data_IF_552247244506
#
_entry.id   IF_552247244506
#
_cell.length_a   1.000
_cell.length_b   1.000
_cell.length_c   1.000
_cell.angle_alpha   90.00
_cell.angle_beta   90.00
_cell.angle_gamma   90.00
#
_symmetry.space_group_name_H-M   'P 1'
#
loop_
_entity.id
_entity.type
_entity.pdbx_description
1 polymer ?
#
# COMPACT_ATOMS: atom_id res chain seq x y z
N UNK A 1 -1.68 -3.95 0.13
CA UNK A 1 -2.43 -4.31 0.33
C UNK A 1 -4.04 -3.88 0.13
N UNK A 2 -3.89 -2.69 -0.52
CA UNK A 2 -5.34 -2.16 -0.82
C UNK A 2 -5.90 -2.60 -2.28
N UNK A 3 -5.17 -2.93 -3.51
CA UNK A 3 -4.88 -4.31 -4.29
C UNK A 3 -5.67 -5.53 -3.77
N UNK A 4 -5.05 -5.88 -3.33
CA UNK A 4 -5.00 -7.58 -2.58
C UNK A 4 -7.64 -7.27 -2.02
N UNK A 5 -7.38 -6.07 -1.06
CA UNK A 5 -8.32 -6.22 -0.85
C UNK A 5 -9.42 -6.10 -2.08
N UNK A 6 -9.37 -4.92 -3.00
CA UNK A 6 -10.20 -4.95 -3.60
C UNK A 6 -10.38 -6.15 -5.13
N UNK A 7 -8.87 -6.35 -5.29
CA UNK A 7 -8.97 -8.04 -6.15
C UNK A 7 -9.92 -9.11 -4.80
N UNK A 8 -9.90 -8.81 -4.11
CA UNK A 8 -10.27 -10.25 -3.03
C UNK A 8 -11.72 -10.01 -3.12
N UNK A 9 -12.34 -8.50 -3.11
CA UNK A 9 -14.02 -8.00 -3.27
C UNK A 9 -14.63 -8.15 -4.65
N UNK A 10 -13.53 -7.97 -5.83
CA UNK A 10 -14.22 -8.28 -7.14
C UNK A 10 -13.91 -9.84 -7.24
N UNK A 11 -13.12 -10.45 -6.92
CA UNK A 11 -13.26 -12.10 -6.97
C UNK A 11 -14.80 -12.61 -6.03
N UNK A 12 -14.99 -12.08 -4.57
CA UNK A 12 -15.90 -12.78 -3.84
C UNK A 12 -17.30 -12.51 -4.49
N UNK A 13 -17.38 -10.75 -5.28
CA UNK A 13 -18.38 -10.53 -6.07
C UNK A 13 -18.80 -11.35 -7.41
N UNK A 14 -17.86 -11.88 -8.14
CA UNK A 14 -17.67 -13.03 -8.87
C UNK A 14 -18.29 -14.97 -8.20
N UNK A 15 -18.61 -14.99 -6.86
CA UNK A 15 -18.72 -16.08 -6.28
C UNK A 15 -17.43 -17.00 -6.71
N UNK A 16 -16.43 -16.63 -6.77
CA UNK A 16 -14.97 -17.28 -7.32
C UNK A 16 -15.20 -18.08 -5.93
N UNK A 17 -14.68 -19.58 -5.73
CA UNK A 17 -14.21 -20.22 -4.72
C UNK A 17 -13.37 -19.77 -4.22
N UNK A 18 -12.89 -19.42 -2.22
CA UNK A 18 -11.83 -18.89 -2.02
C UNK A 18 -10.26 -19.47 -2.94
N UNK A 19 -10.44 -20.50 -2.25
CA UNK A 19 -8.63 -21.17 -3.11
C UNK A 19 -8.17 -20.79 -4.61
N UNK A 20 -9.40 -20.94 -5.75
CA UNK A 20 -9.30 -19.92 -6.88
C UNK A 20 -8.69 -18.44 -6.83
N UNK A 21 -9.34 -18.16 -5.51
CA UNK A 21 -9.32 -16.61 -5.43
C UNK A 21 -7.47 -16.38 -5.31
N UNK A 22 -6.96 -17.22 -3.93
CA UNK A 22 -5.81 -17.27 -3.66
C UNK A 22 -4.92 -17.57 -4.47
N UNK A 23 -5.22 -18.80 -5.69
CA UNK A 23 -4.75 -18.78 -6.66
C UNK A 23 -4.11 -17.66 -7.68
N UNK A 24 -5.22 -16.86 -8.42
CA UNK A 24 -5.32 -15.64 -8.74
C UNK A 24 -3.98 -14.59 -8.24
N UNK A 25 -4.65 -14.15 -6.90
CA UNK A 25 -3.69 -13.19 -6.18
C UNK A 25 -2.14 -13.75 -5.91
N UNK A 26 -2.14 -14.91 -5.99
CA UNK A 26 -0.28 -15.86 -6.22
C UNK A 26 0.02 -15.32 -7.08
N UNK A 27 -0.41 -15.87 -8.47
CA UNK A 27 -0.34 -15.27 -10.12
C UNK A 27 0.47 -13.91 -10.28
N UNK A 28 -1.07 -12.93 -9.57
CA UNK A 28 -1.20 -11.35 -10.37
C UNK A 28 -0.18 -10.32 -9.27
N UNK A 29 -0.14 -10.86 -8.35
CA UNK A 29 0.92 -9.64 -7.17
C UNK A 29 2.59 -10.06 -7.93
N UNK A 30 2.78 -11.26 -8.01
CA UNK A 30 4.27 -10.92 -8.24
C UNK A 30 4.60 -10.12 -10.14
N UNK A 31 3.24 -10.26 -10.77
CA UNK A 31 3.42 -9.64 -12.01
C UNK A 31 3.06 -8.06 -12.16
N UNK A 32 2.38 -7.79 -10.90
CA UNK A 32 1.95 -6.20 -10.35
C UNK A 32 3.50 -5.93 -10.04
N UNK A 33 4.18 -6.25 -8.80
CA UNK A 33 5.51 -6.25 -8.82
C UNK A 33 6.84 -6.17 -9.48
N UNK A 34 6.60 -6.62 -10.92
CA UNK A 34 7.72 -6.41 -12.04
C UNK A 34 6.89 -4.88 -12.49
N UNK A 35 5.70 -4.84 -12.71
CA UNK A 35 4.92 -3.64 -13.59
C UNK A 35 5.59 -2.18 -12.58
N UNK A 36 5.25 -2.58 -11.23
CA UNK A 36 5.48 -1.38 -10.44
C UNK A 36 7.04 -1.11 -9.60
N UNK A 37 7.69 -1.83 -10.40
CA UNK A 37 9.41 -1.74 -10.59
C UNK A 37 10.09 -2.10 -9.47
N UNK A 38 9.43 -3.14 -8.63
CA UNK A 38 10.29 -3.89 -7.81
C UNK A 38 11.25 -3.08 -6.75
N UNK A 39 10.54 -1.71 -6.35
CA UNK A 39 11.08 -0.76 -4.89
C UNK A 39 10.71 -1.65 -3.55
N UNK A 40 11.60 -1.35 -2.56
CA UNK A 40 11.65 -2.02 -1.51
C UNK A 40 10.13 -2.74 -0.58
N UNK A 41 9.41 -1.57 -0.85
CA UNK A 41 7.86 -1.27 -0.24
C UNK A 41 7.10 -2.17 -1.06
N UNK A 42 7.25 -2.39 -2.11
CA UNK A 42 6.32 -3.30 -3.14
C UNK A 42 6.70 -5.12 -3.10
N UNK A 43 8.09 -4.75 -2.93
CA UNK A 43 8.70 -5.92 -2.14
C UNK A 43 7.91 -6.58 -1.30
N UNK A 44 8.27 -5.66 -0.03
CA UNK A 44 7.97 -6.28 0.83
C UNK A 44 6.20 -6.55 0.66
N UNK A 45 5.56 -5.74 0.21
CA UNK A 45 3.79 -6.14 0.37
C UNK A 45 3.55 -7.18 -0.56
N UNK A 46 3.94 -7.70 -1.51
CA UNK A 46 4.29 -8.87 -2.22
C UNK A 46 4.53 -10.13 -1.59
N UNK A 47 5.73 -10.02 -1.19
CA UNK A 47 6.33 -10.94 -0.54
C UNK A 47 5.73 -11.79 1.07
N UNK A 48 5.29 -10.57 1.61
CA UNK A 48 4.23 -11.07 2.89
C UNK A 48 3.03 -11.28 2.66
N UNK A 49 2.35 -11.09 1.27
CA UNK A 49 0.86 -11.56 0.85
C UNK A 49 1.22 -12.81 0.63
N UNK A 50 2.36 -13.19 -0.42
CA UNK A 50 2.37 -14.94 -0.89
C UNK A 50 2.74 -15.36 0.16
N UNK A 51 3.14 -15.15 1.12
CA UNK A 51 3.44 -15.98 1.65
C UNK A 51 2.46 -16.25 2.81
N UNK A 52 1.55 -15.53 3.16
CA UNK A 52 -0.09 -15.65 3.79
C UNK A 52 -0.89 -16.36 2.81
N UNK A 53 -0.96 -16.43 1.91
CA UNK A 53 -1.75 -17.10 1.05
C UNK A 53 -1.16 -18.38 0.59
N UNK A 54 0.28 -18.39 0.61
CA UNK A 54 0.75 -19.50 0.48
C UNK A 54 0.37 -20.92 1.81
N UNK A 55 0.56 -19.95 3.11
CA UNK A 55 0.56 -20.70 4.08
C UNK A 55 -1.23 -21.13 4.07
N UNK A 56 -1.69 -20.16 4.26
CA UNK A 56 -3.13 -20.56 4.01
C UNK A 56 -3.73 -21.25 3.27
N UNK A 57 -3.09 -21.72 1.67
CA UNK A 57 -3.66 -23.22 1.17
C UNK A 57 -3.36 -24.85 1.52
N UNK A 58 -2.12 -24.33 2.70
CA UNK A 58 -1.50 -25.31 3.32
C UNK A 58 -2.44 -25.50 4.68
N UNK A 59 -3.50 -24.67 5.12
CA UNK A 59 -3.63 -24.80 6.36
C UNK A 59 -3.50 -23.82 7.06
N UNK A 60 -1.95 -23.84 7.04
CA UNK A 60 -1.71 -22.92 8.33
C UNK A 60 -1.84 -21.76 8.51
N UNK A 61 -2.45 -21.32 9.33
CA UNK A 61 -2.40 -19.51 9.73
C UNK A 61 -1.16 -18.64 10.46
N UNK A 62 -0.60 -18.39 9.16
CA UNK A 62 0.97 -17.50 9.47
C UNK A 62 0.26 -15.98 10.05
N UNK A 63 0.86 -15.86 11.11
CA UNK A 63 0.79 -14.70 11.97
C UNK A 63 1.38 -13.65 11.11
N UNK A 64 0.69 -11.99 10.93
CA UNK A 64 1.36 -10.97 10.46
C UNK A 64 2.68 -10.74 10.72
N UNK A 65 3.24 -10.48 12.39
CA UNK A 65 4.48 -10.60 12.18
C UNK A 65 5.45 -12.00 12.01
N UNK A 66 5.10 -12.92 11.90
CA UNK A 66 5.94 -14.02 10.82
C UNK A 66 6.14 -13.48 9.85
N UNK A 67 4.75 -12.90 9.22
CA UNK A 67 5.09 -12.74 7.54
C UNK A 67 6.19 -11.64 7.60
N UNK A 68 6.21 -10.88 8.09
CA UNK A 68 7.05 -9.41 8.35
C UNK A 68 8.04 -9.59 8.53
N UNK A 69 8.78 -10.47 9.49
CA UNK A 69 9.65 -10.91 9.89
C UNK A 69 10.98 -11.74 8.94
N UNK A 70 10.19 -12.79 8.26
CA UNK A 70 10.50 -13.51 7.07
C UNK A 70 11.01 -12.39 5.91
N UNK A 71 9.70 -11.99 5.77
CA UNK A 71 9.91 -10.66 4.34
C UNK A 71 11.74 -9.74 4.55
N UNK A 72 11.54 -9.47 5.79
CA UNK A 72 12.89 -8.73 6.36
C UNK A 72 14.21 -9.56 6.35
N UNK A 73 13.90 -10.40 6.40
CA UNK A 73 15.64 -11.43 6.48
C UNK A 73 15.44 -11.62 5.21
N UNK A 74 14.55 -12.00 4.52
CA UNK A 74 15.22 -12.10 2.85
C UNK A 74 15.37 -10.95 2.29
N UNK A 75 14.79 -9.72 2.35
CA UNK A 75 15.18 -8.48 2.24
C UNK A 75 17.10 -8.36 2.07
N UNK A 76 16.97 -8.76 3.38
CA UNK A 76 18.66 -8.54 3.99
C UNK A 76 19.60 -9.60 3.40
N UNK A 77 19.13 -10.73 3.28
CA UNK A 77 19.95 -11.50 2.36
C UNK A 77 19.85 -11.55 0.83
N UNK A 78 19.06 -10.88 0.24
CA UNK A 78 19.31 -10.43 -0.85
C UNK A 78 20.17 -9.34 -0.93
N UNK A 79 20.12 -8.43 -0.43
CA UNK A 79 20.92 -7.02 -0.05
C UNK A 79 20.74 -6.56 0.87
N UNK A 80 22.33 -6.96 1.14
CA UNK A 80 22.24 -6.13 3.13
C UNK A 80 22.61 -4.46 2.91
N UNK A 81 23.08 -3.94 2.10
CA UNK A 81 23.08 -2.79 2.09
C UNK A 81 21.60 -2.31 1.80
N UNK A 82 20.35 -2.53 1.31
CA UNK A 82 19.29 -1.88 1.03
C UNK A 82 18.78 -1.33 2.85
N UNK A 83 19.23 -2.00 4.15
CA UNK A 83 19.05 -1.22 5.32
C UNK A 83 19.46 0.23 5.38
N UNK A 84 20.18 0.33 4.66
CA UNK A 84 20.95 1.96 4.22
C UNK A 84 19.54 2.95 3.50
N UNK A 85 18.74 2.73 2.82
CA UNK A 85 17.81 2.64 2.39
C UNK A 85 16.78 3.28 2.78
N UNK A 86 16.17 4.99 2.57
CA UNK A 86 15.19 5.38 3.54
C UNK A 86 13.95 4.61 3.14
N UNK A 87 13.49 4.20 1.75
CA UNK A 87 12.66 3.42 1.38
C UNK A 87 12.24 1.92 2.21
N UNK A 88 13.28 1.55 2.46
CA UNK A 88 13.46 -0.05 2.79
C UNK A 88 13.04 0.79 4.86
N UNK A 89 13.68 1.67 5.37
CA UNK A 89 13.54 2.13 6.84
C UNK A 89 12.36 2.48 7.33
N UNK A 90 11.48 3.61 6.07
CA UNK A 90 10.19 3.81 5.92
C UNK A 90 9.08 2.72 6.28
N UNK A 91 9.37 2.06 4.94
CA UNK A 91 8.67 0.53 4.88
C UNK A 91 8.47 -0.38 5.98
N UNK A 92 9.64 -0.85 6.00
CA UNK A 92 9.61 -1.89 7.15
C UNK A 92 9.01 -1.45 8.80
N UNK A 93 10.31 -0.44 8.92
CA UNK A 93 9.38 0.76 10.44
C UNK A 93 8.08 1.31 10.37
N UNK A 94 7.27 1.53 9.33
CA UNK A 94 6.05 1.84 9.41
C UNK A 94 5.47 0.32 9.67
N UNK A 95 5.16 -0.44 8.79
CA UNK A 95 4.52 -1.24 8.92
C UNK A 95 4.83 -2.18 10.14
N UNK A 96 6.02 -2.30 11.04
CA UNK A 96 6.24 -3.04 12.35
C UNK A 96 5.90 -2.41 13.25
N UNK A 97 5.99 -1.17 13.04
CA UNK A 97 5.00 0.10 14.13
C UNK A 97 3.57 -0.31 14.06
N UNK A 98 3.27 -0.33 12.79
CA UNK A 98 1.74 -0.94 12.80
C UNK A 98 1.05 -2.32 13.05
N UNK A 99 1.89 -2.93 13.41
CA UNK A 99 1.97 -4.88 13.78
C UNK A 99 1.90 -4.46 15.26
N UNK A 100 3.08 -3.51 15.94
CA UNK A 100 3.02 -3.54 17.31
C UNK A 100 1.72 -2.95 18.22
N UNK A 101 1.10 -1.86 17.24
CA UNK A 101 0.37 -1.54 17.79
C UNK A 101 -1.32 -1.95 17.59
N UNK A 102 -1.57 -3.09 16.62
CA UNK A 102 -2.57 -4.18 16.31
C UNK A 102 -2.38 -4.99 17.08
N UNK A 103 -1.08 -5.85 17.77
CA UNK A 103 -0.71 -7.02 18.30
C UNK A 103 -1.31 -6.46 19.67
N UNK A 104 -0.83 -5.49 20.20
CA UNK A 104 -1.23 -4.78 21.32
C UNK A 104 -2.12 -4.06 22.23
N UNK A 105 -3.20 -4.17 20.53
CA UNK A 105 -4.54 -3.74 20.38
C UNK A 105 -4.39 -2.45 21.77
N UNK A 106 -3.06 -1.59 21.28
CA UNK A 106 -3.28 -0.11 21.94
C UNK A 106 -4.10 0.77 21.49
N UNK A 107 -4.95 0.49 20.98
CA UNK A 107 -5.83 1.71 19.95
C UNK A 107 -7.36 1.28 20.30
N UNK A 108 -7.83 0.03 20.83
CA UNK A 108 -8.97 -0.29 20.87
C UNK A 108 -9.90 0.07 21.63
N UNK A 109 -9.27 0.75 22.67
CA UNK A 109 -10.26 1.72 23.53
C UNK A 109 -10.85 3.18 22.93
N UNK A 110 -10.14 3.37 21.58
CA UNK A 110 -10.40 4.52 21.00
C UNK A 110 -11.56 4.41 20.24
N UNK A 111 -12.45 5.74 20.32
CA UNK A 111 -13.65 5.11 19.25
C UNK A 111 -12.76 5.45 17.64
N UNK A 112 -13.51 4.82 16.63
CA UNK A 112 -12.75 5.24 15.10
C UNK A 112 -12.05 6.05 14.52
N UNK A 113 -12.57 7.10 14.67
CA UNK A 113 -12.08 8.51 14.32
C UNK A 113 -11.18 8.81 14.94
N UNK A 114 -10.59 8.72 16.84
CA UNK A 114 -9.73 9.14 17.46
C UNK A 114 -8.21 7.96 17.30
N UNK A 115 -9.31 6.93 16.94
CA UNK A 115 -7.90 5.94 16.39
C UNK A 115 -7.23 6.02 15.14
N UNK A 116 -7.97 6.28 13.91
CA UNK A 116 -7.02 6.95 12.95
C UNK A 116 -6.42 8.19 13.13
N UNK A 117 -6.59 9.42 14.10
CA UNK A 117 -6.01 10.47 13.87
C UNK A 117 -5.06 10.11 15.06
N UNK A 118 -4.95 8.80 16.07
CA UNK A 118 -4.13 8.54 17.24
C UNK A 118 -2.69 7.34 16.06
N UNK A 119 -3.58 6.99 15.47
CA UNK A 119 -2.41 6.12 14.12
C UNK A 119 -1.96 6.96 13.15
N UNK A 120 -2.41 8.35 12.64
CA UNK A 120 -2.03 9.23 11.85
C UNK A 120 -0.39 9.49 12.46
N UNK A 121 -0.75 10.42 13.71
CA UNK A 121 0.20 10.68 14.27
C UNK A 121 1.50 10.12 14.79
N UNK A 122 1.21 8.72 15.36
CA UNK A 122 2.00 7.82 15.60
C UNK A 122 2.84 7.57 14.23
N UNK A 123 2.60 7.49 13.08
CA UNK A 123 2.96 7.23 11.37
C UNK A 123 3.82 8.70 11.75
N UNK A 124 2.97 9.48 11.45
CA UNK A 124 3.83 10.83 11.38
C UNK A 124 5.57 11.33 12.41
N UNK A 125 4.75 11.17 12.89
CA UNK A 125 5.89 11.58 14.42
C UNK A 125 7.27 10.14 13.89
N UNK A 126 6.92 9.21 13.25
CA UNK A 126 8.21 8.04 12.86
C UNK A 126 8.78 8.39 11.58
N UNK A 127 7.93 9.35 10.60
CA UNK A 127 8.27 9.74 9.49
C UNK A 127 9.46 10.64 9.64
N UNK A 128 8.48 11.69 10.33
CA UNK A 128 9.49 12.47 10.40
C UNK A 128 10.61 12.67 11.03
N UNK A 129 11.09 11.39 11.69
CA UNK A 129 12.98 11.03 12.53
C UNK A 129 13.78 10.73 11.17
N UNK A 130 12.80 9.67 10.49
CA UNK A 130 13.91 9.25 9.48
C UNK A 130 13.95 10.63 8.52
N UNK A 131 12.97 11.79 7.89
CA UNK A 131 12.96 12.42 6.79
C UNK A 131 13.95 13.77 6.93
N UNK A 132 13.61 13.87 8.55
CA UNK A 132 14.82 15.02 9.20
C UNK A 132 16.36 14.45 9.51
N UNK A 133 16.24 12.99 9.53
CA UNK A 133 17.79 12.74 9.96
C UNK A 133 18.21 12.42 8.51
N UNK A 134 17.39 12.76 7.43
CA UNK A 134 18.24 12.07 5.74
C UNK A 134 17.95 13.00 4.86
N UNK A 135 17.21 13.80 5.39
CA UNK A 135 16.98 15.39 3.79
C UNK A 135 16.42 16.52 5.04
N UNK A 136 17.47 16.93 6.25
CA UNK A 136 17.00 17.99 7.17
C UNK A 136 15.93 18.74 7.38
N UNK A 137 14.81 18.10 6.76
CA UNK A 137 13.63 18.63 6.65
C UNK A 137 12.46 18.42 7.67
N UNK A 138 11.75 19.26 8.30
CA UNK A 138 10.80 18.90 9.26
C UNK A 138 9.04 19.21 8.49
N UNK A 139 8.56 18.07 7.51
CA UNK A 139 7.47 18.19 6.89
C UNK A 139 5.95 18.10 7.83
N UNK A 140 6.19 19.29 9.01
CA UNK A 140 4.70 19.75 9.53
C UNK A 140 3.40 19.21 9.11
N UNK A 141 2.95 20.08 7.92
CA UNK A 141 2.04 20.23 7.16
C UNK A 141 1.77 18.66 6.40
N UNK A 142 2.94 17.95 6.36
CA UNK A 142 2.25 16.52 5.74
C UNK A 142 1.30 15.99 6.98
N UNK A 143 1.41 16.40 8.16
CA UNK A 143 0.20 15.83 9.35
C UNK A 143 -0.81 15.96 9.00
N UNK A 144 -1.06 17.22 8.57
CA UNK A 144 -2.69 17.71 8.26
C UNK A 144 -3.32 17.18 6.34
N UNK A 145 -2.20 17.47 5.98
CA UNK A 145 -2.51 16.89 4.78
C UNK A 145 -2.88 14.91 4.99
N UNK A 146 -1.64 14.67 5.56
CA UNK A 146 -2.05 12.95 5.38
C UNK A 146 -3.56 12.65 6.06
N UNK A 147 -4.11 13.46 6.84
CA UNK A 147 -5.14 12.82 7.79
C UNK A 147 -6.63 13.39 5.87
N UNK A 148 -6.32 14.26 5.03
CA UNK A 148 -7.96 14.38 3.95
C UNK A 148 -6.70 14.02 3.09
N UNK A 149 -5.89 13.74 2.73
CA UNK A 149 -5.31 13.03 1.19
C UNK A 149 -5.16 11.82 1.10
N UNK A 150 -4.86 10.73 2.44
CA UNK A 150 -4.49 9.25 2.50
C UNK A 150 -5.94 8.62 1.99
N UNK A 151 -7.06 9.13 2.65
CA UNK A 151 -8.57 8.12 2.81
C UNK A 151 -8.61 9.03 1.26
N UNK A 152 -8.68 10.04 0.92
CA UNK A 152 -8.69 10.33 -0.73
C UNK A 152 -8.30 9.06 -1.42
N UNK A 153 -7.21 9.43 -1.30
CA UNK A 153 -6.53 8.68 -2.24
C UNK A 153 -6.81 7.55 -2.56
N UNK A 154 -6.54 6.72 -1.17
CA UNK A 154 -7.06 5.44 -0.90
C UNK A 154 -8.39 4.76 -1.53
N UNK A 155 -9.11 5.59 -1.12
CA UNK A 155 -10.42 4.96 -1.37
C UNK A 155 -11.44 5.49 -2.83
N UNK A 156 -10.49 6.81 -3.43
CA UNK A 156 -11.05 7.50 -4.66
C UNK A 156 -10.16 7.49 -5.27
N UNK A 157 -8.77 7.74 -5.61
CA UNK A 157 -8.31 7.75 -6.71
C UNK A 157 -7.83 6.26 -7.22
N UNK A 158 -6.88 5.48 -6.01
CA UNK A 158 -6.81 3.76 -6.22
C UNK A 158 -7.39 3.62 -7.03
N UNK A 159 -8.87 3.02 -6.77
CA UNK A 159 -9.85 2.32 -7.64
C UNK A 159 -10.24 3.09 -8.75
N UNK A 160 -9.86 4.08 -8.73
CA UNK A 160 -10.38 4.66 -9.95
C UNK A 160 -9.52 4.60 -11.10
N UNK A 161 -8.30 4.81 -10.59
CA UNK A 161 -6.87 4.07 -11.59
C UNK A 161 -7.01 3.18 -11.89
N UNK A 162 -7.52 2.06 -11.13
CA UNK A 162 -7.62 0.72 -11.51
C UNK A 162 -8.78 0.47 -12.36
N UNK A 163 -9.61 1.02 -12.10
CA UNK A 163 -10.78 0.71 -12.94
C UNK A 163 -10.48 1.59 -14.50
N UNK A 164 -10.02 2.65 -14.67
CA UNK A 164 -9.43 3.01 -15.72
C UNK A 164 -8.53 2.49 -16.53
N UNK A 165 -7.15 1.56 -16.00
CA UNK A 165 -6.44 0.77 -16.44
C UNK A 165 -7.26 -0.32 -17.12
N UNK A 166 -8.36 -1.24 -16.26
CA UNK A 166 -8.92 -2.28 -16.77
C UNK A 166 -9.92 -1.95 -18.08
N UNK A 167 -10.62 -0.67 -17.90
CA UNK A 167 -11.28 -0.13 -19.23
C UNK A 167 -10.96 0.40 -19.99
N UNK A 168 -9.60 0.79 -19.99
CA UNK A 168 -8.44 1.14 -21.25
C UNK A 168 -7.95 0.39 -22.01
N UNK A 169 -7.58 -0.92 -20.97
CA UNK A 169 -7.04 -2.20 -21.66
C UNK A 169 -8.38 -3.01 -22.47
N UNK A 170 -9.64 -3.01 -21.63
CA UNK A 170 -10.56 -3.59 -22.51
C UNK A 170 -11.41 -3.18 -23.55
N UNK A 171 -11.10 -1.60 -23.49
CA UNK A 171 -11.55 -0.77 -24.71
C UNK A 171 -10.93 0.53 -25.44
N UNK A 172 -9.48 -0.36 -25.65
CA UNK A 172 -8.65 0.21 -26.30
C UNK A 172 -8.56 0.53 -27.58
N UNK A 173 -9.53 0.13 -28.53
CA UNK A 173 -9.90 0.44 -29.26
C UNK A 173 -11.06 0.92 -29.48
N UNK A 174 -11.97 1.96 -28.85
CA UNK A 174 -12.95 2.67 -28.75
C UNK A 174 -12.63 4.16 -28.27
N UNK A 175 -13.11 4.91 -28.99
CA UNK A 175 -13.01 6.39 -28.45
C UNK A 175 -13.57 6.93 -27.05
N UNK A 176 -14.20 6.06 -26.37
CA UNK A 176 -14.89 6.28 -24.97
C UNK A 176 -13.12 5.34 -24.40
N UNK A 177 -12.62 4.40 -24.41
CA UNK A 177 -11.34 4.44 -23.83
C UNK A 177 -10.39 5.44 -23.39
N UNK A 178 -10.05 5.84 -25.03
CA UNK A 178 -9.07 7.30 -24.56
C UNK A 178 -9.78 8.49 -23.61
N UNK A 179 -11.46 9.31 -23.90
CA UNK A 179 -11.53 9.65 -22.95
C UNK A 179 -11.48 10.00 -21.40
N UNK A 180 -11.88 8.34 -21.13
CA UNK A 180 -11.93 8.19 -19.46
C UNK A 180 -10.30 7.87 -19.47
N UNK A 181 -9.00 7.56 -19.77
CA UNK A 181 -7.83 7.63 -19.74
C UNK A 181 -7.62 9.52 -19.43
N UNK A 182 -7.98 9.89 -20.67
CA UNK A 182 -8.06 11.65 -20.44
C UNK A 182 -8.09 12.16 -19.23
N UNK A 183 -9.63 11.79 -18.92
CA UNK A 183 -10.13 12.43 -17.69
C UNK A 183 -9.92 12.03 -16.61
N UNK A 184 -8.95 10.55 -16.09
CA UNK A 184 -8.04 10.25 -15.60
C UNK A 184 -6.95 10.89 -14.87
N UNK A 185 -5.61 11.15 -16.20
CA UNK A 185 -5.02 11.68 -16.63
C UNK A 185 -5.00 13.52 -15.82
N UNK A 186 -6.31 14.05 -16.58
CA UNK A 186 -6.48 15.09 -15.94
C UNK A 186 -6.88 15.24 -14.22
N UNK A 187 -7.48 14.00 -13.84
CA UNK A 187 -7.77 14.21 -12.26
C UNK A 187 -6.63 14.58 -11.23
N UNK A 188 -5.48 13.51 -12.19
CA UNK A 188 -4.40 13.22 -11.71
C UNK A 188 -3.00 14.53 -11.46
N UNK A 189 -3.20 14.96 -13.04
CA UNK A 189 -2.49 16.34 -12.68
C UNK A 189 -3.15 17.53 -11.91
N UNK A 190 -4.37 17.59 -11.84
CA UNK A 190 -4.93 18.83 -11.17
C UNK A 190 -4.63 18.35 -9.51
N UNK A 191 -4.38 16.96 -8.95
CA UNK A 191 -3.63 16.68 -7.91
C UNK A 191 -2.13 16.83 -7.48
N UNK A 192 -1.32 16.89 -8.66
CA UNK A 192 0.06 17.16 -8.43
C UNK A 192 -0.19 18.84 -8.86
N UNK A 193 -0.57 19.19 -9.21
CA UNK A 193 -0.33 20.76 -9.29
C UNK A 193 -1.00 21.50 -7.87
N UNK A 194 -1.87 20.78 -7.34
CA UNK A 194 -2.73 21.17 -5.71
C UNK A 194 -1.25 20.54 -4.55
N UNK A 195 -0.86 19.89 -5.00
CA UNK A 195 0.32 19.17 -4.24
C UNK A 195 1.78 19.88 -3.82
N UNK A 196 1.63 20.61 -5.44
CA UNK A 196 3.14 21.42 -5.70
C UNK A 196 2.88 22.64 -5.01
N UNK A 197 1.55 23.15 -5.63
CA UNK A 197 1.10 24.38 -4.69
C UNK A 197 1.58 24.17 -3.11
N UNK A 198 1.10 23.39 -2.24
CA UNK A 198 1.78 23.02 -0.85
C UNK A 198 3.01 23.26 -0.28
N UNK A 199 3.97 22.05 -1.50
CA UNK A 199 5.18 22.14 -1.17
C UNK A 199 6.08 23.55 -1.99
N UNK A 200 5.53 24.65 -1.47
CA UNK A 200 6.14 25.73 -2.05
C UNK A 200 6.05 26.30 -0.35
#
# INVERSE_FOLDING_TARGET
DLLVQILSQILSFFRVSRDRSLFFLILVLPLFSLLAGLGTSVFRAVVSNLLYFIFRLKGVNLAKSDAWSITLILALLLNPLVIFGIGFQLSYGISGLLLLIEERQLLKTYKPVNQLLVLNLLVNMFVILFVSYHYFEFPLISYFLNIVFVPIFSLVIFPMVLVTLFLGLVLHQTGFGAWIMAYTNFVLESMEDLLSLIHI
#
